data_IF_440732295429
#
_entry.id   IF_440732295429
#
_cell.length_a   1.000
_cell.length_b   1.000
_cell.length_c   1.000
_cell.angle_alpha   90.00
_cell.angle_beta   90.00
_cell.angle_gamma   90.00
#
_symmetry.space_group_name_H-M   'P 1'
#
loop_
_entity.id
_entity.type
_entity.pdbx_description
1 polymer ?
#
# COMPACT_ATOMS: atom_id res chain seq x y z
N UNK A 1 7.42 -14.56 -9.50
CA UNK A 1 7.89 -13.86 -7.84
C UNK A 1 7.04 -14.03 -6.97
N UNK A 2 6.91 -14.26 -5.89
CA UNK A 2 5.67 -13.39 -4.60
C UNK A 2 5.65 -12.68 -4.08
N UNK A 3 5.20 -11.61 -4.21
CA UNK A 3 4.94 -10.28 -3.63
C UNK A 3 4.16 -10.23 -2.69
N UNK A 4 4.04 -10.50 -1.21
CA UNK A 4 3.63 -10.42 -0.31
C UNK A 4 3.12 -8.80 -0.10
N UNK A 5 2.05 -8.65 0.36
CA UNK A 5 1.43 -7.23 0.81
C UNK A 5 0.90 -6.89 2.34
N UNK A 6 1.49 -6.24 2.79
CA UNK A 6 1.33 -5.93 4.33
C UNK A 6 0.92 -4.61 4.72
N UNK A 7 -0.16 -4.30 5.50
CA UNK A 7 -0.72 -3.19 5.69
C UNK A 7 -0.61 -2.63 7.04
N UNK A 8 -0.17 -1.38 7.64
CA UNK A 8 -0.59 -0.67 8.53
C UNK A 8 -1.62 0.24 8.75
N UNK A 9 -2.02 -0.02 10.18
CA UNK A 9 -3.24 1.53 10.41
C UNK A 9 -2.45 2.21 11.06
N UNK A 10 -2.79 3.32 10.35
CA UNK A 10 -2.28 4.67 11.05
C UNK A 10 -2.29 5.00 12.50
N UNK A 11 -3.13 4.56 12.82
CA UNK A 11 -3.41 4.34 14.47
C UNK A 11 -2.94 3.38 15.19
N UNK A 12 -2.52 2.62 14.86
CA UNK A 12 -1.62 1.42 15.43
C UNK A 12 -0.02 1.27 14.77
N UNK A 13 0.45 2.12 14.48
CA UNK A 13 2.05 2.75 14.20
C UNK A 13 2.43 2.46 15.40
N UNK A 14 2.24 2.90 16.74
CA UNK A 14 2.78 2.68 17.92
C UNK A 14 2.67 1.20 18.35
N UNK A 15 1.82 0.49 17.69
CA UNK A 15 1.96 -1.02 18.06
C UNK A 15 3.27 -1.68 16.77
N UNK A 16 3.71 -1.17 15.87
CA UNK A 16 3.91 -1.60 15.27
C UNK A 16 2.97 -3.27 13.94
N UNK A 17 2.13 -2.82 14.43
CA UNK A 17 1.08 -4.19 13.88
C UNK A 17 1.03 -4.23 12.09
N UNK A 18 0.89 -5.17 11.70
CA UNK A 18 0.96 -5.18 10.00
C UNK A 18 0.32 -6.15 10.09
N UNK A 19 -0.80 -6.16 8.97
CA UNK A 19 -1.97 -7.14 8.59
C UNK A 19 -1.69 -7.51 6.82
N UNK A 20 -1.57 -9.15 6.74
CA UNK A 20 -0.91 -9.70 5.66
C UNK A 20 -2.56 -9.35 5.02
N UNK A 21 -2.01 -8.83 3.53
CA UNK A 21 -3.56 -8.33 2.67
C UNK A 21 -3.77 -9.26 1.66
N UNK A 22 -2.68 -10.28 1.43
CA UNK A 22 -2.65 -10.95 0.18
C UNK A 22 -1.60 -11.31 -0.58
N UNK A 23 -1.10 -11.37 -1.90
CA UNK A 23 0.08 -11.32 -2.89
C UNK A 23 -0.10 -10.66 -3.96
N UNK A 24 0.38 -10.17 -4.33
CA UNK A 24 0.63 -9.46 -5.57
C UNK A 24 0.26 -10.13 -7.09
N UNK A 25 -0.58 -10.13 -7.73
CA UNK A 25 -0.12 -11.01 -9.32
C UNK A 25 -0.27 -10.47 -10.39
N UNK A 26 -0.20 -8.65 -10.65
CA UNK A 26 0.22 -7.64 -11.57
C UNK A 26 0.07 -6.61 -11.02
N UNK A 27 0.96 -5.99 -11.53
CA UNK A 27 1.42 -4.20 -11.38
C UNK A 27 1.09 -3.85 -12.79
N UNK A 28 0.04 -2.98 -12.94
CA UNK A 28 -0.72 -2.16 -14.15
C UNK A 28 -0.04 -0.46 -13.55
N UNK A 29 0.23 -0.03 -14.95
CA UNK A 29 0.09 1.26 -15.27
C UNK A 29 1.06 2.06 -14.57
N UNK A 30 2.39 1.78 -14.76
CA UNK A 30 3.53 2.39 -14.29
C UNK A 30 3.47 3.70 -14.56
N UNK A 31 3.34 4.69 -14.11
CA UNK A 31 3.87 6.62 -14.22
C UNK A 31 4.62 6.95 -13.72
N UNK A 32 5.50 7.87 -14.39
CA UNK A 32 6.59 8.35 -13.68
C UNK A 32 5.45 9.90 -12.57
N UNK A 33 5.39 10.12 -11.73
CA UNK A 33 4.99 11.37 -11.33
C UNK A 33 6.01 12.03 -10.10
N UNK A 34 5.25 12.88 -9.48
CA UNK A 34 5.82 13.45 -8.47
C UNK A 34 5.26 13.96 -7.35
N UNK A 35 5.62 13.29 -6.29
CA UNK A 35 4.82 13.54 -4.51
C UNK A 35 5.99 14.72 -4.10
N UNK A 36 5.10 15.74 -2.61
CA UNK A 36 6.23 16.57 -1.98
C UNK A 36 7.12 15.41 -1.05
N UNK A 37 8.71 16.06 -0.69
CA UNK A 37 9.11 15.54 -0.35
C UNK A 37 8.67 15.74 1.28
N UNK A 38 9.76 14.85 2.31
CA UNK A 38 9.23 14.82 3.43
C UNK A 38 9.51 15.94 4.67
N UNK A 39 10.36 17.07 4.24
CA UNK A 39 9.46 18.57 4.55
C UNK A 39 8.71 19.20 3.76
N UNK A 40 8.27 18.68 2.77
CA UNK A 40 6.88 19.91 2.07
C UNK A 40 7.58 21.03 1.34
N UNK A 41 8.76 20.73 0.91
CA UNK A 41 9.44 22.15 0.45
C UNK A 41 9.81 21.62 -0.75
N UNK A 42 9.65 20.73 -1.30
CA UNK A 42 10.03 20.49 -2.68
C UNK A 42 9.39 19.09 -3.07
N UNK A 43 9.47 18.37 -4.19
CA UNK A 43 8.91 17.39 -4.81
C UNK A 43 10.10 16.36 -5.49
N UNK A 44 9.66 15.18 -5.04
CA UNK A 44 10.57 13.81 -5.66
C UNK A 44 10.02 13.16 -6.62
N UNK A 45 11.09 12.51 -7.47
CA UNK A 45 10.21 12.17 -8.62
C UNK A 45 10.30 9.98 -8.16
N UNK A 46 8.49 9.55 -8.03
CA UNK A 46 8.21 8.17 -7.56
C UNK A 46 7.60 7.96 -8.82
N UNK A 47 7.43 6.32 -8.63
CA UNK A 47 6.81 5.73 -9.62
C UNK A 47 5.16 5.28 -8.94
N UNK A 48 3.95 5.68 -9.61
CA UNK A 48 2.98 5.35 -9.13
C UNK A 48 2.30 4.11 -10.19
N UNK A 49 2.21 3.06 -9.23
CA UNK A 49 1.47 1.65 -10.18
C UNK A 49 0.37 1.32 -9.84
N UNK A 50 -0.49 0.63 -10.36
CA UNK A 50 -1.96 0.37 -9.89
C UNK A 50 -1.32 -1.44 -9.17
N UNK A 51 -1.14 -1.89 -8.38
CA UNK A 51 -1.11 -3.57 -7.58
C UNK A 51 -1.85 -4.31 -7.40
N UNK A 52 -2.49 -5.23 -8.48
CA UNK A 52 -3.68 -6.21 -8.36
C UNK A 52 -3.44 -7.23 -7.15
N UNK A 53 -4.19 -7.41 -6.49
CA UNK A 53 -3.95 -8.89 -5.61
C UNK A 53 -4.38 -10.19 -6.32
N UNK A 54 -3.91 -11.02 -5.97
CA UNK A 54 -4.59 -12.14 -6.50
C UNK A 54 -5.78 -12.87 -6.36
N UNK A 55 -5.94 -12.65 -5.12
CA UNK A 55 -7.97 -12.77 -4.40
C UNK A 55 -8.61 -11.21 -3.65
N UNK A 56 -9.47 -11.59 -3.37
CA UNK A 56 -10.07 -10.51 -2.91
C UNK A 56 -9.98 -10.63 -1.37
N UNK A 57 -9.34 -9.05 -0.96
CA UNK A 57 -9.51 -8.97 0.76
C UNK A 57 -10.35 -9.30 1.36
N UNK A 58 -10.13 -10.17 2.59
CA UNK A 58 -11.24 -10.60 3.45
C UNK A 58 -12.55 -9.21 3.88
N UNK A 59 -13.71 -9.37 3.73
CA UNK A 59 -14.07 -8.14 4.04
C UNK A 59 -14.27 -7.67 5.12
N UNK A 60 -14.34 -8.60 6.37
CA UNK A 60 -14.23 -7.99 7.58
C UNK A 60 -12.41 -7.20 8.19
N UNK A 61 -11.36 -8.12 7.57
CA UNK A 61 -10.35 -7.64 7.35
C UNK A 61 -10.51 -5.96 6.15
N UNK A 62 -11.16 -5.43 5.20
CA UNK A 62 -11.15 -4.58 4.71
C UNK A 62 -11.71 -3.55 5.63
N UNK A 63 -12.77 -4.10 6.08
CA UNK A 63 -13.40 -2.69 7.03
C UNK A 63 -12.54 -2.56 8.48
N UNK A 64 -12.23 -3.47 9.26
CA UNK A 64 -10.82 -3.01 9.98
C UNK A 64 -9.62 -1.86 9.47
N UNK A 65 -9.06 -2.25 8.16
CA UNK A 65 -8.21 -1.35 7.85
C UNK A 65 -8.90 -0.35 7.45
N UNK A 66 -10.33 -0.06 6.84
CA UNK A 66 -10.42 1.45 6.81
C UNK A 66 -11.02 2.64 7.51
N UNK A 67 -11.20 1.39 8.83
CA UNK A 67 -11.85 2.04 10.21
C UNK A 67 -10.51 3.20 10.49
#
# INVERSE_FOLDING_TARGET
HFVPLFVMRKAEEAEGKYYYVGHVAAFDNPQLTTKPDASGQGSVKVTLSILRLARQIDPELYRHLVS
#
